data_IF_396380120625
#
_entry.id   IF_396380120625
#
_cell.length_a   1.000
_cell.length_b   1.000
_cell.length_c   1.000
_cell.angle_alpha   90.00
_cell.angle_beta   90.00
_cell.angle_gamma   90.00
#
_symmetry.space_group_name_H-M   'P 1'
#
loop_
_entity.id
_entity.type
_entity.pdbx_description
1 polymer ?
#
# COMPACT_ATOMS: atom_id res chain seq x y z
N UNK A 1 -19.70 -25.98 -1.76
CA UNK A 1 -18.75 -25.11 -2.40
C UNK A 1 -19.74 -23.96 -1.76
N UNK A 2 -19.05 -23.46 -0.63
CA UNK A 2 -19.51 -21.99 0.23
C UNK A 2 -18.82 -21.12 -0.17
N UNK A 3 -19.49 -20.33 -1.26
CA UNK A 3 -18.36 -19.12 -1.70
C UNK A 3 -18.79 -18.44 -0.97
N UNK A 4 -17.71 -17.08 0.10
CA UNK A 4 -17.57 -16.60 1.12
C UNK A 4 -17.34 -15.19 0.25
N UNK A 5 -18.67 -14.41 0.31
CA UNK A 5 -18.84 -13.34 -0.37
C UNK A 5 -18.11 -11.64 0.11
N UNK A 6 -17.33 -12.50 1.28
CA UNK A 6 -16.74 -10.89 2.31
C UNK A 6 -14.74 -10.80 1.98
N UNK A 7 -14.45 -11.43 0.74
CA UNK A 7 -12.62 -11.02 0.55
C UNK A 7 -12.37 -9.83 0.57
N UNK A 8 -12.81 -8.85 -0.04
CA UNK A 8 -12.46 -7.69 -0.67
C UNK A 8 -12.20 -6.86 0.46
N UNK A 9 -12.96 -6.75 1.86
CA UNK A 9 -12.99 -5.51 2.12
C UNK A 9 -11.31 -5.61 3.72
N UNK A 10 -11.44 -7.05 4.03
CA UNK A 10 -10.25 -7.44 5.22
C UNK A 10 -9.11 -7.78 4.44
N UNK A 11 -8.94 -7.93 2.81
CA UNK A 11 -7.44 -8.43 2.53
C UNK A 11 -6.44 -7.43 2.77
N UNK A 12 -6.64 -6.19 2.50
CA UNK A 12 -5.59 -4.77 3.01
C UNK A 12 -5.44 -4.73 3.88
N UNK A 13 -6.59 -5.51 4.75
CA UNK A 13 -6.56 -4.59 6.48
C UNK A 13 -5.69 -5.75 7.34
N UNK A 14 -6.13 -7.01 6.91
CA UNK A 14 -5.53 -8.03 7.66
C UNK A 14 -4.69 -8.84 6.52
N UNK A 15 -3.56 -8.49 6.26
CA UNK A 15 -2.35 -9.43 6.01
C UNK A 15 -2.36 -10.60 6.67
N UNK A 16 -2.92 -11.51 7.33
CA UNK A 16 -2.48 -12.73 7.90
C UNK A 16 -3.35 -13.75 7.02
N UNK A 17 -4.34 -13.28 6.16
CA UNK A 17 -5.17 -14.18 5.39
C UNK A 17 -3.98 -14.71 4.26
N UNK A 18 -3.63 -16.10 4.07
CA UNK A 18 -3.01 -16.73 3.12
C UNK A 18 -4.36 -16.64 1.65
N UNK A 19 -3.30 -16.18 0.99
CA UNK A 19 -4.17 -16.30 -0.93
C UNK A 19 -3.68 -16.89 -1.59
N UNK A 20 -4.10 -17.80 -2.37
CA UNK A 20 -2.89 -18.21 -3.72
C UNK A 20 -3.55 -17.21 -4.83
N UNK A 21 -2.39 -16.44 -4.48
CA UNK A 21 -2.36 -15.55 -5.88
C UNK A 21 -1.59 -15.64 -7.07
N UNK A 22 -1.87 -15.28 -8.13
CA UNK A 22 -1.20 -15.64 -9.76
C UNK A 22 -0.81 -14.45 -9.87
N UNK A 23 0.20 -14.29 -10.32
CA UNK A 23 1.13 -13.25 -10.74
C UNK A 23 0.29 -13.42 -12.59
N UNK A 24 -0.32 -12.36 -13.17
CA UNK A 24 -0.98 -12.17 -14.66
C UNK A 24 0.29 -11.69 -14.86
N UNK A 25 0.28 -11.44 -16.60
CA UNK A 25 1.13 -10.88 -17.20
C UNK A 25 1.07 -8.92 -17.05
N UNK A 26 -0.19 -9.17 -16.66
CA UNK A 26 -0.80 -7.48 -16.05
C UNK A 26 -0.48 -7.05 -14.79
N UNK A 27 -0.55 -8.23 -14.08
CA UNK A 27 -0.26 -7.28 -12.58
C UNK A 27 1.84 -7.36 -12.17
N UNK A 28 2.40 -8.34 -13.64
CA UNK A 28 3.85 -8.08 -13.16
C UNK A 28 4.55 -6.78 -13.75
N UNK A 29 3.31 -5.85 -15.08
CA UNK A 29 3.43 -5.05 -15.67
C UNK A 29 3.22 -4.17 -15.19
N UNK A 30 2.16 -4.22 -13.85
CA UNK A 30 2.03 -2.96 -13.25
C UNK A 30 3.49 -2.87 -11.86
N UNK A 31 3.64 -4.12 -11.60
CA UNK A 31 4.68 -3.91 -10.55
C UNK A 31 5.95 -2.88 -11.08
N UNK A 32 6.01 -3.34 -12.02
CA UNK A 32 7.56 -3.28 -13.00
C UNK A 32 7.42 -1.97 -13.43
N UNK A 33 6.21 -1.20 -13.61
CA UNK A 33 6.11 -0.17 -13.77
C UNK A 33 5.90 1.61 -12.28
N UNK A 34 5.83 0.15 -11.46
CA UNK A 34 5.92 1.07 -9.84
C UNK A 34 7.67 1.18 -9.55
N UNK A 35 8.17 -0.25 -9.80
CA UNK A 35 9.66 -0.36 -8.58
C UNK A 35 10.47 -0.55 -9.74
N UNK A 36 10.01 -0.88 -10.77
CA UNK A 36 11.27 -1.18 -11.78
C UNK A 36 11.70 -0.07 -12.70
N UNK A 37 10.51 0.24 -13.71
CA UNK A 37 10.75 1.75 -14.79
C UNK A 37 10.63 3.17 -14.06
N UNK A 38 10.34 3.64 -12.78
CA UNK A 38 9.98 4.80 -12.53
C UNK A 38 10.84 4.75 -11.03
N UNK A 39 12.17 4.18 -10.93
CA UNK A 39 12.66 4.69 -9.85
C UNK A 39 13.30 5.78 -9.99
N UNK A 40 12.72 6.79 -8.87
CA UNK A 40 13.26 8.05 -8.58
C UNK A 40 12.09 8.99 -9.39
N UNK A 41 11.45 9.19 -10.32
CA UNK A 41 10.23 10.48 -11.06
C UNK A 41 9.13 9.97 -10.65
N UNK A 42 8.02 9.10 -10.29
CA UNK A 42 6.88 9.12 -9.81
C UNK A 42 6.91 8.19 -8.41
N UNK A 43 5.91 9.02 -7.72
CA UNK A 43 6.41 8.58 -6.21
C UNK A 43 4.35 8.20 -6.04
N UNK A 44 3.50 8.68 -6.92
CA UNK A 44 2.13 8.64 -6.63
C UNK A 44 1.76 7.97 -7.51
N UNK A 45 0.85 6.83 -7.30
CA UNK A 45 0.12 5.85 -8.77
C UNK A 45 -1.25 5.20 -8.54
N UNK A 46 -2.08 5.58 -9.13
CA UNK A 46 -3.64 5.58 -9.67
C UNK A 46 -3.89 3.99 -9.83
N UNK A 47 -4.25 2.79 -9.41
CA UNK A 47 -4.46 1.69 -9.79
C UNK A 47 -6.21 1.63 -9.96
N UNK A 48 -6.62 2.18 -11.12
CA UNK A 48 -7.91 2.10 -12.11
C UNK A 48 -8.34 0.52 -12.49
N UNK A 49 -9.57 -0.15 -12.38
CA UNK A 49 -10.32 -1.13 -12.72
C UNK A 49 -12.07 -1.07 -12.16
N UNK A 50 -12.26 -2.36 -12.82
CA UNK A 50 -13.26 -2.50 -12.30
C UNK A 50 -13.58 -3.01 -10.67
N UNK A 51 -14.79 -3.44 -9.97
CA UNK A 51 -14.78 -4.23 -8.73
C UNK A 51 -14.42 -5.58 -9.22
N UNK A 52 -13.85 -6.41 -8.65
CA UNK A 52 -13.91 -7.70 -8.75
C UNK A 52 -12.27 -7.85 -9.39
N UNK A 53 -11.47 -6.99 -10.15
CA UNK A 53 -10.65 -7.15 -10.62
C UNK A 53 -9.23 -7.34 -9.73
N UNK A 54 -9.12 -7.77 -8.85
CA UNK A 54 -8.03 -7.93 -8.26
C UNK A 54 -7.63 -6.91 -7.31
N UNK A 55 -7.74 -5.87 -7.52
CA UNK A 55 -6.99 -4.44 -7.02
C UNK A 55 -6.31 -4.40 -5.69
N UNK A 56 -6.98 -4.78 -4.86
CA UNK A 56 -6.99 -5.57 -3.33
C UNK A 56 -5.94 -6.60 -3.17
N UNK A 57 -6.34 -7.29 -3.50
CA UNK A 57 -5.51 -8.68 -3.90
C UNK A 57 -3.83 -8.49 -4.61
N UNK A 58 -3.75 -7.61 -5.32
CA UNK A 58 -2.18 -7.07 -5.44
C UNK A 58 -2.10 -6.32 -4.72
N UNK A 59 -2.80 -5.47 -4.36
CA UNK A 59 -1.99 -4.49 -3.22
C UNK A 59 -1.32 -5.39 -1.91
N UNK A 60 -2.20 -6.43 -1.48
CA UNK A 60 -2.14 -7.39 -0.42
C UNK A 60 -0.53 -8.18 -1.27
N UNK A 61 -0.34 -8.83 -2.31
CA UNK A 61 0.46 -9.52 -2.66
C UNK A 61 1.73 -8.38 -3.07
N UNK A 62 1.76 -7.22 -3.29
CA UNK A 62 2.79 -6.25 -3.57
C UNK A 62 3.37 -6.22 -1.65
N UNK A 63 2.06 -6.03 -0.58
CA UNK A 63 2.81 -6.02 0.51
C UNK A 63 3.51 -6.97 1.25
N UNK A 64 3.53 -8.12 0.44
CA UNK A 64 4.15 -9.37 0.87
C UNK A 64 5.28 -9.82 0.27
N UNK A 65 5.52 -9.18 -1.33
CA UNK A 65 6.66 -9.40 -1.81
C UNK A 65 7.41 -8.12 -1.03
N UNK A 66 7.33 -7.26 -1.33
CA UNK A 66 8.08 -6.21 -0.60
C UNK A 66 8.84 -6.13 0.64
N UNK A 67 7.89 -6.79 1.91
CA UNK A 67 8.59 -7.31 3.20
C UNK A 67 8.91 -9.04 3.08
N UNK A 68 9.46 -9.47 1.70
CA UNK A 68 10.03 -10.22 1.82
C UNK A 68 9.48 -11.60 2.44
N UNK A 69 8.24 -11.74 2.58
CA UNK A 69 7.49 -12.92 3.16
C UNK A 69 6.88 -13.99 2.18
N UNK A 70 6.81 -13.43 1.06
CA UNK A 70 6.36 -14.09 -0.35
C UNK A 70 7.02 -14.08 -1.54
N UNK A 71 7.57 -14.13 -2.46
CA UNK A 71 8.22 -13.70 -3.96
C UNK A 71 7.36 -13.96 -4.73
N UNK A 72 6.37 -12.90 -5.01
CA UNK A 72 5.46 -13.02 -6.39
C UNK A 72 6.21 -12.41 -7.47
N UNK A 73 6.79 -11.51 -7.27
CA UNK A 73 7.31 -10.27 -8.59
C UNK A 73 8.81 -10.17 -8.30
N UNK A 74 9.97 -10.00 -9.14
CA UNK A 74 11.06 -10.17 -9.27
C UNK A 74 11.46 -9.42 -8.23
N UNK A 75 12.46 -9.35 -7.23
CA UNK A 75 12.91 -8.89 -6.59
C UNK A 75 13.67 -7.39 -7.31
N UNK A 76 13.28 -6.39 -6.69
CA UNK A 76 13.35 -4.67 -6.44
C UNK A 76 15.24 -4.82 -6.68
N UNK A 77 15.69 -4.63 -7.31
CA UNK A 77 17.05 -4.29 -7.07
C UNK A 77 17.89 -3.63 -6.36
N UNK A 78 18.46 -3.78 -5.07
CA UNK A 78 18.29 -2.53 -3.98
C UNK A 78 19.30 -1.63 -4.07
N UNK A 79 20.16 -2.12 -5.64
CA UNK A 79 21.38 -1.04 -5.70
C UNK A 79 21.15 0.37 -5.68
N UNK A 80 19.88 1.05 -6.25
CA UNK A 80 19.87 2.32 -6.43
C UNK A 80 19.81 3.53 -4.74
N UNK A 81 19.22 2.86 -3.71
CA UNK A 81 18.56 3.58 -2.79
C UNK A 81 19.48 2.87 -1.69
N UNK A 82 19.91 2.43 -0.99
CA UNK A 82 20.40 1.27 -0.20
C UNK A 82 18.73 1.23 1.17
N UNK A 83 17.87 0.62 0.46
CA UNK A 83 16.46 0.55 1.10
C UNK A 83 16.57 -1.18 1.64
N UNK A 84 16.38 -1.25 2.76
CA UNK A 84 16.39 -2.27 3.31
C UNK A 84 15.03 -3.11 3.66
N UNK A 85 14.16 -1.97 3.61
CA UNK A 85 12.54 -2.70 4.38
C UNK A 85 11.41 -1.93 3.70
N UNK A 86 10.36 -1.94 4.16
CA UNK A 86 9.81 -0.82 3.94
C UNK A 86 8.53 -1.15 5.10
N UNK A 87 8.21 0.27 5.21
CA UNK A 87 7.03 0.35 6.30
C UNK A 87 5.52 0.57 5.50
N UNK A 88 4.81 0.36 5.81
CA UNK A 88 3.05 0.27 5.35
C UNK A 88 2.11 1.12 6.19
N UNK A 89 1.58 2.09 5.58
CA UNK A 89 0.39 2.82 6.05
C UNK A 89 -0.80 2.82 4.92
N UNK A 90 -1.75 1.79 5.53
CA UNK A 90 -2.76 1.21 5.16
C UNK A 90 -4.10 1.98 5.34
N UNK A 91 -4.42 2.61 4.29
CA UNK A 91 -6.49 2.92 4.60
C UNK A 91 -7.26 2.35 4.09
N UNK A 92 -8.35 2.15 4.20
CA UNK A 92 -8.80 1.87 3.49
C UNK A 92 -10.42 2.67 3.40
N UNK A 93 -11.06 3.06 2.33
CA UNK A 93 -12.22 4.31 2.32
C UNK A 93 -13.55 3.95 2.85
N UNK A 94 -14.02 4.43 4.03
CA UNK A 94 -15.26 4.49 4.58
C UNK A 94 -15.99 5.63 4.39
N UNK A 95 -17.25 5.25 4.61
CA UNK A 95 -18.27 6.29 4.96
C UNK A 95 -17.88 7.28 6.05
N UNK A 96 -16.53 8.20 5.57
CA UNK A 96 -15.90 8.98 6.59
C UNK A 96 -14.71 10.33 6.16
N UNK A 97 -14.68 11.05 6.10
CA UNK A 97 -13.80 12.10 5.51
C UNK A 97 -12.25 11.35 5.98
N UNK A 98 -11.74 11.65 4.53
CA UNK A 98 -10.29 11.29 4.27
C UNK A 98 -9.67 11.75 5.52
N UNK A 99 -9.74 12.71 6.27
CA UNK A 99 -8.99 13.80 7.20
C UNK A 99 -8.83 12.49 8.63
N UNK A 100 -10.44 12.36 8.51
CA UNK A 100 -10.23 11.45 9.70
C UNK A 100 -10.12 10.15 9.65
N UNK A 101 -9.60 9.44 8.62
CA UNK A 101 -9.12 8.22 8.23
C UNK A 101 -7.36 8.17 8.74
N UNK A 102 -6.86 9.50 7.61
CA UNK A 102 -5.33 9.45 8.34
C UNK A 102 -4.73 9.56 9.46
N UNK A 103 -5.94 10.59 10.01
CA UNK A 103 -5.70 10.95 11.54
C UNK A 103 -5.75 9.67 12.59
N UNK A 104 -6.28 8.41 12.25
CA UNK A 104 -6.83 6.94 13.03
C UNK A 104 -5.18 6.50 12.50
N UNK A 105 -5.08 6.58 11.00
CA UNK A 105 -4.03 5.30 10.54
C UNK A 105 -2.98 6.00 11.29
N UNK A 106 -2.59 7.31 11.37
CA UNK A 106 -1.58 8.16 12.24
C UNK A 106 -1.18 8.27 13.58
N UNK A 107 -2.87 7.69 13.85
CA UNK A 107 -2.75 7.23 15.60
C UNK A 107 -2.99 9.10 16.18
N UNK A 108 -3.05 9.84 15.37
CA UNK A 108 -2.91 11.47 15.86
C UNK A 108 -4.08 11.54 17.12
N UNK A 109 -4.10 12.19 18.25
CA UNK A 109 -4.81 12.94 19.30
C UNK A 109 -5.68 13.98 19.14
N UNK A 110 -6.56 14.70 19.81
CA UNK A 110 -7.14 15.71 19.41
C UNK A 110 -8.06 16.05 18.17
N UNK A 111 -7.92 17.26 18.22
CA UNK A 111 -8.78 17.89 16.67
C UNK A 111 -7.37 18.06 15.86
N UNK A 112 -7.95 17.22 14.20
CA UNK A 112 -7.24 17.07 13.10
C UNK A 112 -7.60 18.13 12.19
N UNK A 113 -5.94 18.91 12.00
CA UNK A 113 -5.98 19.27 10.94
C UNK A 113 -5.26 18.81 9.42
N UNK A 114 -5.14 19.38 7.99
CA UNK A 114 -4.02 19.13 7.38
C UNK A 114 -3.20 19.81 7.55
N UNK A 115 -2.78 20.33 8.37
CA UNK A 115 -1.05 20.81 8.66
C UNK A 115 -0.41 19.85 9.43
N UNK A 116 -1.28 19.83 10.63
CA UNK A 116 -1.01 18.18 11.37
C UNK A 116 -1.01 17.28 10.74
N UNK A 117 -1.76 16.39 10.13
CA UNK A 117 -1.43 15.18 9.02
C UNK A 117 -0.60 15.41 8.58
N UNK A 118 -0.16 16.63 7.49
CA UNK A 118 1.51 16.84 6.70
C UNK A 118 2.12 16.92 7.54
N UNK A 119 2.25 17.30 8.68
CA UNK A 119 3.49 16.84 9.91
C UNK A 119 3.24 15.89 10.13
N UNK A 120 2.75 14.99 10.84
CA UNK A 120 3.06 14.00 10.90
C UNK A 120 3.39 12.68 9.98
N UNK A 121 2.88 13.19 8.49
CA UNK A 121 3.88 11.96 7.50
C UNK A 121 5.22 12.32 7.19
N UNK A 122 5.43 14.02 7.10
CA UNK A 122 6.89 14.68 7.09
C UNK A 122 7.56 13.76 7.94
N UNK A 123 7.51 13.24 9.27
CA UNK A 123 8.11 12.99 10.10
C UNK A 123 8.21 11.33 10.50
N UNK A 124 7.31 10.72 9.89
CA UNK A 124 6.97 9.20 9.20
C UNK A 124 8.05 8.88 8.05
N UNK A 125 8.28 10.03 7.11
CA UNK A 125 9.11 9.99 5.95
C UNK A 125 10.74 10.46 6.37
N UNK A 126 10.74 11.00 7.16
CA UNK A 126 12.10 11.26 7.76
C UNK A 126 12.80 10.36 8.90
N UNK A 127 11.67 9.88 9.56
CA UNK A 127 11.92 8.39 10.56
C UNK A 127 12.72 7.72 9.34
N UNK A 128 11.47 7.13 8.63
CA UNK A 128 11.82 6.04 7.36
C UNK A 128 13.06 6.20 7.00
N UNK A 129 13.62 7.27 6.11
CA UNK A 129 14.81 7.38 5.61
C UNK A 129 16.12 7.25 6.53
N UNK A 130 16.09 7.91 7.90
CA UNK A 130 16.65 7.50 8.86
C UNK A 130 16.88 5.83 8.60
N UNK A 131 16.16 5.14 9.20
CA UNK A 131 15.81 3.70 9.16
C UNK A 131 16.23 2.92 8.01
N UNK A 132 16.56 3.60 6.45
CA UNK A 132 16.74 3.23 5.15
C UNK A 132 15.60 2.52 4.77
N UNK A 133 14.76 3.19 4.66
CA UNK A 133 13.38 2.16 4.63
C UNK A 133 12.40 2.60 3.49
N UNK A 134 11.73 2.12 2.67
CA UNK A 134 10.90 2.95 1.93
C UNK A 134 9.53 3.08 2.81
N UNK A 135 8.87 4.16 2.35
CA UNK A 135 7.11 3.95 3.31
C UNK A 135 6.49 4.33 2.44
N UNK A 136 5.51 3.54 2.16
CA UNK A 136 4.30 3.47 1.24
C UNK A 136 2.66 3.32 1.74
N UNK A 137 2.25 4.16 1.20
CA UNK A 137 0.89 4.29 1.55
C UNK A 137 -0.15 3.92 0.89
N UNK A 138 -0.64 3.19 1.06
CA UNK A 138 -1.70 2.05 0.12
C UNK A 138 -2.92 3.09 0.76
N UNK A 139 -3.81 3.60 -0.33
CA UNK A 139 -5.56 3.72 -0.28
C UNK A 139 -6.05 2.99 -1.12
N UNK A 140 -6.76 2.24 -0.39
CA UNK A 140 -8.32 1.19 -0.84
C UNK A 140 -9.41 1.88 -0.80
N UNK A 141 -10.54 1.67 -1.85
CA UNK A 141 -11.69 2.07 -2.12
C UNK A 141 -12.03 3.67 -1.65
N UNK A 142 -10.24 3.99 -2.49
CA UNK A 142 -10.79 6.07 -2.12
C UNK A 142 -11.96 6.41 -2.46
N UNK A 143 -12.67 5.84 -3.44
CA UNK A 143 -14.47 6.46 -3.83
C UNK A 143 -14.83 6.55 -2.75
N UNK A 144 -14.95 6.15 -1.75
CA UNK A 144 -15.66 5.69 -0.43
C UNK A 144 -15.63 6.70 0.61
N UNK A 145 -14.64 8.06 0.20
CA UNK A 145 -14.29 8.93 1.24
C UNK A 145 -15.16 10.72 0.69
#
# INVERSE_FOLDING_TARGET
MKYSNNISTNIVRDGSKQIDYVVTPNTKEIFDRIFVNNYGSNKSFNLIGNYGTGKSTFLWALEKNLNREEIFFNNISSDSDNIVDFEFIKIIGENSSLLNVLSKALKLRGEFSNAKIIKALERLRLRALQERKGLVLIVDEFGKF
#
